data_IF_404255436837
#
_entry.id   IF_404255436837
#
_cell.length_a   1.000
_cell.length_b   1.000
_cell.length_c   1.000
_cell.angle_alpha   90.00
_cell.angle_beta   90.00
_cell.angle_gamma   90.00
#
_symmetry.space_group_name_H-M   'P 1'
#
loop_
_entity.id
_entity.type
_entity.pdbx_description
1 polymer ?
#
# COMPACT_ATOMS: atom_id res chain seq x y z
N UNK A 1 -84.03 -11.93 -5.62
CA UNK A 1 -83.46 -12.19 -4.95
C UNK A 1 -82.77 -13.59 -4.77
N UNK A 2 -82.00 -14.01 -5.96
CA UNK A 2 -81.29 -15.44 -6.33
C UNK A 2 -80.74 -16.16 -6.69
N UNK A 3 -79.42 -14.43 -6.38
CA UNK A 3 -78.29 -15.01 -7.81
C UNK A 3 -77.14 -14.91 -6.61
N UNK A 4 -77.36 -15.03 -5.72
CA UNK A 4 -76.19 -14.96 -5.12
C UNK A 4 -75.60 -16.46 -4.22
N UNK A 5 -76.31 -17.64 -4.07
CA UNK A 5 -76.29 -18.86 -3.65
C UNK A 5 -75.56 -19.54 -4.65
N UNK A 6 -75.10 -19.22 -5.80
CA UNK A 6 -74.35 -19.93 -6.86
C UNK A 6 -73.24 -19.95 -6.89
N UNK A 7 -72.53 -18.59 -6.05
CA UNK A 7 -70.93 -18.88 -5.84
C UNK A 7 -70.26 -19.46 -4.38
N UNK A 8 -71.35 -20.48 -3.68
CA UNK A 8 -70.91 -21.65 -2.97
C UNK A 8 -70.14 -22.74 -3.46
N UNK A 9 -69.40 -23.03 -3.88
CA UNK A 9 -68.37 -24.26 -3.93
C UNK A 9 -67.49 -24.39 -4.67
N UNK A 10 -66.37 -23.63 -4.88
CA UNK A 10 -65.13 -24.07 -4.79
C UNK A 10 -65.22 -24.94 -3.15
N UNK A 11 -65.04 -26.16 -3.02
CA UNK A 11 -64.81 -26.95 -1.49
C UNK A 11 -63.76 -26.43 -0.98
N UNK A 12 -64.83 -25.62 0.40
CA UNK A 12 -64.21 -24.59 0.61
C UNK A 12 -63.20 -25.77 1.66
N UNK A 13 -62.61 -26.66 1.61
CA UNK A 13 -61.69 -27.86 1.89
C UNK A 13 -60.46 -27.35 0.75
N UNK A 14 -60.59 -26.85 -0.24
CA UNK A 14 -59.76 -26.85 -1.78
C UNK A 14 -58.98 -25.57 -1.30
N UNK A 15 -60.20 -24.18 -0.99
CA UNK A 15 -59.29 -22.83 -0.69
C UNK A 15 -58.72 -23.01 0.80
N UNK A 16 -58.78 -24.12 1.58
CA UNK A 16 -58.24 -23.97 2.81
C UNK A 16 -57.04 -24.76 2.76
N UNK A 17 -56.80 -25.90 1.99
CA UNK A 17 -55.36 -26.66 1.36
C UNK A 17 -54.69 -25.83 0.17
N UNK A 18 -55.20 -24.73 0.27
CA UNK A 18 -54.50 -23.62 -1.25
C UNK A 18 -53.95 -22.64 0.26
N UNK A 19 -54.55 -22.40 0.96
CA UNK A 19 -54.02 -21.15 1.94
C UNK A 19 -52.99 -21.95 2.69
N UNK A 20 -53.20 -23.00 3.43
CA UNK A 20 -51.78 -23.56 3.76
C UNK A 20 -50.70 -24.08 2.55
N UNK A 21 -50.71 -24.41 1.60
CA UNK A 21 -50.13 -23.71 0.47
C UNK A 21 -49.47 -22.67 0.46
N UNK A 22 -49.99 -22.25 0.00
CA UNK A 22 -49.50 -20.80 0.38
C UNK A 22 -49.06 -20.14 1.20
N UNK A 23 -49.47 -20.44 2.86
CA UNK A 23 -48.65 -20.22 4.08
C UNK A 23 -47.09 -20.71 4.19
N UNK A 24 -47.13 -22.21 3.48
CA UNK A 24 -45.73 -22.80 3.22
C UNK A 24 -44.81 -22.16 2.13
N UNK A 25 -45.61 -21.63 1.28
CA UNK A 25 -44.57 -21.29 0.28
C UNK A 25 -44.51 -19.91 0.94
N UNK A 26 -45.46 -19.27 1.70
CA UNK A 26 -44.41 -17.81 2.03
C UNK A 26 -43.77 -17.73 2.91
N UNK A 27 -43.42 -19.06 3.72
CA UNK A 27 -42.40 -19.65 4.96
C UNK A 27 -41.19 -19.77 4.10
N UNK A 28 -41.06 -20.81 3.05
CA UNK A 28 -39.94 -21.29 2.59
C UNK A 28 -40.55 -20.76 0.88
N UNK A 29 -40.30 -19.81 0.87
CA UNK A 29 -40.55 -19.21 -1.02
C UNK A 29 -39.34 -20.07 -2.10
N UNK A 30 -38.28 -20.86 -1.34
CA UNK A 30 -37.48 -21.95 -2.03
C UNK A 30 -37.51 -23.09 -1.99
N UNK A 31 -38.38 -23.44 -0.68
CA UNK A 31 -39.53 -25.10 -0.61
C UNK A 31 -38.43 -26.06 0.14
N UNK A 32 -39.10 -27.01 0.72
CA UNK A 32 -38.83 -28.34 1.06
C UNK A 32 -38.42 -29.45 -0.36
N UNK A 33 -38.01 -28.82 -1.40
CA UNK A 33 -37.65 -29.28 -2.59
C UNK A 33 -36.17 -29.46 -2.29
N UNK A 34 -35.25 -30.69 -2.60
CA UNK A 34 -33.81 -30.84 -3.06
C UNK A 34 -33.05 -29.51 -3.68
N UNK A 35 -33.87 -29.34 -5.03
CA UNK A 35 -33.09 -28.12 -5.76
C UNK A 35 -33.72 -27.07 -5.07
N UNK A 36 -34.60 -26.79 -4.01
CA UNK A 36 -34.46 -25.46 -2.97
C UNK A 36 -33.61 -25.58 -2.20
N UNK A 37 -33.49 -26.83 -1.28
CA UNK A 37 -32.31 -26.53 -0.22
C UNK A 37 -31.04 -26.32 -0.95
N UNK A 38 -30.72 -26.87 -2.75
CA UNK A 38 -29.37 -26.59 -2.95
C UNK A 38 -29.46 -24.94 -3.59
N UNK A 39 -30.33 -24.66 -3.84
CA UNK A 39 -29.97 -23.25 -4.26
C UNK A 39 -29.95 -22.14 -3.08
N UNK A 40 -30.57 -22.32 -1.74
CA UNK A 40 -30.42 -21.65 -0.45
C UNK A 40 -28.95 -22.15 -0.05
N UNK A 41 -28.30 -23.36 -0.42
CA UNK A 41 -26.96 -23.51 0.41
C UNK A 41 -26.18 -22.96 -0.54
N UNK A 42 -26.10 -23.15 -1.78
CA UNK A 42 -25.85 -21.87 -2.52
C UNK A 42 -25.33 -20.54 -2.37
N UNK A 43 -26.35 -19.74 -2.04
CA UNK A 43 -27.08 -18.85 -1.56
C UNK A 43 -26.57 -18.30 -0.36
N UNK A 44 -26.49 -19.17 0.81
CA UNK A 44 -25.68 -19.19 1.86
C UNK A 44 -24.14 -18.91 1.86
N UNK A 45 -23.54 -19.90 0.65
CA UNK A 45 -22.44 -20.07 0.62
C UNK A 45 -21.64 -18.82 -0.06
N UNK A 46 -22.21 -18.20 -1.21
CA UNK A 46 -21.95 -17.14 -1.81
C UNK A 46 -22.55 -15.67 -0.75
N UNK A 47 -22.91 -15.73 0.10
CA UNK A 47 -23.23 -14.63 1.29
C UNK A 47 -21.79 -14.91 2.09
N UNK A 48 -21.18 -16.15 2.69
CA UNK A 48 -20.44 -16.32 3.34
C UNK A 48 -19.00 -16.21 2.73
N UNK A 49 -18.89 -16.09 1.42
CA UNK A 49 -17.86 -15.88 0.63
C UNK A 49 -17.92 -14.33 0.49
N UNK A 50 -18.86 -13.57 0.50
CA UNK A 50 -18.93 -12.25 0.03
C UNK A 50 -18.56 -11.33 1.25
N UNK A 51 -18.99 -11.81 2.89
CA UNK A 51 -19.01 -12.12 3.59
C UNK A 51 -16.80 -11.82 3.84
N UNK A 52 -16.42 -12.99 3.62
CA UNK A 52 -15.27 -13.50 4.09
C UNK A 52 -14.17 -12.14 2.90
N UNK A 53 -14.90 -11.83 1.41
CA UNK A 53 -14.11 -10.77 1.03
C UNK A 53 -14.05 -9.69 1.48
N UNK A 54 -15.10 -9.04 1.82
CA UNK A 54 -15.33 -7.88 2.71
C UNK A 54 -14.67 -7.75 3.98
N UNK A 55 -14.24 -8.85 4.73
CA UNK A 55 -13.00 -9.10 5.52
C UNK A 55 -12.17 -9.11 5.56
N UNK A 56 -11.21 -9.48 3.94
CA UNK A 56 -10.26 -9.07 3.92
C UNK A 56 -9.79 -7.50 3.38
N UNK A 57 -10.82 -7.32 2.57
CA UNK A 57 -10.98 -5.45 1.93
C UNK A 57 -10.38 -4.77 3.35
N UNK A 58 -11.12 -4.70 4.71
CA UNK A 58 -11.47 -4.52 5.66
C UNK A 58 -9.95 -4.15 6.16
N UNK A 59 -9.51 -5.69 6.19
CA UNK A 59 -8.07 -6.36 6.76
C UNK A 59 -6.83 -5.55 6.00
N UNK A 60 -7.17 -5.74 4.62
CA UNK A 60 -5.97 -4.54 4.20
C UNK A 60 -6.20 -3.35 4.07
N UNK A 61 -7.14 -3.29 3.78
CA UNK A 61 -7.23 -1.12 4.43
C UNK A 61 -6.90 -1.01 5.47
N UNK A 62 -7.07 -1.72 6.51
CA UNK A 62 -6.23 -1.24 7.74
C UNK A 62 -5.04 -1.81 8.25
N UNK A 63 -4.21 -2.92 7.21
CA UNK A 63 -3.07 -2.92 7.21
C UNK A 63 -2.23 -1.73 6.17
N UNK A 64 -2.67 -1.44 5.36
CA UNK A 64 -2.53 -0.05 4.62
C UNK A 64 -2.35 0.79 5.09
N UNK A 65 -3.55 1.24 5.97
CA UNK A 65 -3.56 2.79 6.99
C UNK A 65 -2.63 2.13 7.70
N UNK A 66 -2.03 1.23 8.50
CA UNK A 66 -1.28 1.14 9.72
C UNK A 66 0.05 1.69 9.03
N UNK A 67 0.31 0.54 8.05
CA UNK A 67 2.21 0.98 7.37
C UNK A 67 1.98 1.98 6.21
N UNK A 68 1.33 2.40 5.95
CA UNK A 68 1.67 3.93 5.20
C UNK A 68 1.15 5.43 6.16
N UNK A 69 -0.08 5.08 7.26
CA UNK A 69 -0.68 5.84 7.54
C UNK A 69 0.47 6.69 8.78
N UNK A 70 1.34 6.03 9.09
CA UNK A 70 2.07 6.40 10.38
C UNK A 70 3.31 7.06 10.30
N UNK A 71 3.77 6.75 9.19
CA UNK A 71 4.86 7.58 8.53
C UNK A 71 5.00 7.57 6.99
N UNK A 72 4.09 8.94 6.53
CA UNK A 72 4.14 9.17 5.05
C UNK A 72 5.55 9.51 4.75
N UNK A 73 5.82 8.68 3.43
CA UNK A 73 6.88 8.45 2.92
C UNK A 73 7.57 10.19 2.60
N UNK A 74 6.61 11.37 2.64
CA UNK A 74 6.81 12.62 2.83
C UNK A 74 7.45 12.77 3.96
N UNK A 75 7.70 12.82 5.16
CA UNK A 75 7.96 12.60 6.58
C UNK A 75 9.47 12.13 6.17
N UNK A 76 9.76 10.71 6.18
CA UNK A 76 11.26 10.59 5.53
C UNK A 76 12.20 11.41 4.67
N UNK A 77 10.97 11.97 3.63
CA UNK A 77 11.63 12.47 2.32
C UNK A 77 12.36 13.88 3.30
N UNK A 78 11.36 14.28 4.05
CA UNK A 78 11.45 15.55 4.71
C UNK A 78 13.04 15.33 6.14
N UNK A 79 12.68 14.22 6.63
CA UNK A 79 13.96 14.31 7.27
C UNK A 79 15.13 13.69 6.41
N UNK A 80 15.34 12.88 5.38
CA UNK A 80 16.59 12.96 4.49
C UNK A 80 17.12 14.41 3.96
N UNK A 81 16.15 14.92 3.43
CA UNK A 81 16.28 16.62 3.29
C UNK A 81 17.06 17.48 4.62
N UNK A 82 16.71 17.10 5.98
CA UNK A 82 17.08 17.96 6.95
C UNK A 82 18.57 17.40 7.32
N UNK A 83 18.77 16.30 7.09
CA UNK A 83 20.35 15.25 7.35
C UNK A 83 20.91 15.96 6.19
N UNK A 84 20.81 16.09 4.62
CA UNK A 84 21.37 16.08 3.65
C UNK A 84 21.88 18.22 3.91
N UNK A 85 20.88 19.20 4.68
CA UNK A 85 20.96 20.46 4.53
C UNK A 85 22.43 20.43 6.10
N UNK A 86 21.95 19.51 7.08
CA UNK A 86 22.83 19.78 8.34
C UNK A 86 24.49 19.44 7.34
N UNK A 87 24.41 17.88 7.10
CA UNK A 87 25.49 17.29 6.13
C UNK A 87 26.54 18.50 5.54
N UNK A 88 25.51 18.90 4.78
CA UNK A 88 26.34 20.60 3.56
C UNK A 88 26.79 21.97 4.57
N UNK A 89 26.06 21.89 5.31
CA UNK A 89 26.53 22.87 6.62
C UNK A 89 27.93 22.72 7.29
N UNK A 90 28.15 20.96 7.65
CA UNK A 90 29.22 20.59 8.02
C UNK A 90 30.07 20.73 7.08
N UNK A 91 29.90 20.34 5.93
CA UNK A 91 31.11 20.31 4.86
C UNK A 91 31.72 21.72 4.89
N UNK A 92 30.97 22.53 4.56
CA UNK A 92 30.92 24.23 4.33
C UNK A 92 31.96 24.54 5.90
N UNK A 93 31.68 24.58 6.53
CA UNK A 93 32.02 24.83 8.32
C UNK A 93 33.50 24.28 8.14
N UNK A 94 33.61 23.05 7.92
CA UNK A 94 35.15 22.25 7.98
C UNK A 94 35.68 23.31 6.58
N UNK A 95 35.45 23.06 5.65
CA UNK A 95 36.08 24.25 4.76
C UNK A 95 36.59 25.49 5.36
N UNK A 96 35.62 26.04 5.97
CA UNK A 96 36.09 27.63 6.28
C UNK A 96 36.89 27.61 7.25
N UNK A 97 36.89 26.31 8.31
CA UNK A 97 37.92 26.43 9.24
C UNK A 97 39.44 26.16 8.57
N UNK A 98 39.31 24.71 7.59
CA UNK A 98 40.80 24.64 6.81
C UNK A 98 41.30 25.99 5.96
N UNK A 99 40.01 27.28 5.49
CA UNK A 99 41.00 28.69 4.58
C UNK A 99 41.45 28.74 6.07
N UNK A 100 40.45 29.12 7.39
CA UNK A 100 41.07 29.86 8.11
C UNK A 100 42.98 29.49 8.81
N UNK A 101 42.62 28.32 9.09
CA UNK A 101 43.93 27.47 9.15
C UNK A 101 45.09 28.12 8.52
N UNK A 102 44.91 27.90 7.03
CA UNK A 102 45.43 28.25 5.38
C UNK A 102 46.17 29.97 5.71
N UNK A 103 45.51 30.84 6.21
CA UNK A 103 45.57 31.97 6.24
C UNK A 103 46.55 32.21 7.33
N UNK A 104 46.66 31.56 8.14
CA UNK A 104 47.01 31.62 9.81
C UNK A 104 48.27 31.67 9.81
N UNK A 105 48.65 30.53 8.76
CA UNK A 105 50.04 29.57 8.08
C UNK A 105 50.58 31.01 7.13
N UNK A 106 50.33 31.72 7.17
CA UNK A 106 51.32 32.91 6.19
C UNK A 106 52.30 33.06 6.67
N UNK A 107 53.44 32.48 5.98
CA UNK A 107 54.97 32.78 6.40
C UNK A 107 55.19 33.98 6.50
N UNK A 108 55.54 34.24 7.84
CA UNK A 108 56.32 36.02 8.01
C UNK A 108 57.15 35.71 7.27
N UNK A 109 57.54 36.91 6.86
CA UNK A 109 58.73 37.22 6.17
C UNK A 109 60.18 37.10 7.04
N UNK A 110 60.61 35.76 6.15
CA UNK A 110 62.05 35.31 7.42
C UNK A 110 62.94 36.42 6.93
N UNK A 111 63.01 37.30 8.42
CA UNK A 111 63.82 37.91 8.05
C UNK A 111 65.53 37.21 7.75
N UNK A 112 66.36 37.66 6.87
CA UNK A 112 67.71 37.08 6.28
C UNK A 112 68.47 37.32 7.59
N UNK A 113 68.58 36.40 8.46
CA UNK A 113 69.47 35.55 9.56
C UNK A 113 70.85 35.24 9.22
N UNK A 114 71.84 35.32 9.74
CA UNK A 114 73.25 35.17 8.99
C UNK A 114 73.38 33.92 8.95
N UNK A 115 74.09 33.59 8.01
CA UNK A 115 74.62 32.22 7.59
C UNK A 115 74.99 31.67 8.60
N UNK A 116 74.72 30.41 9.29
CA UNK A 116 75.64 29.12 9.58
C UNK A 116 76.16 28.08 9.49
N UNK A 117 77.18 27.64 9.16
CA UNK A 117 77.80 26.82 8.34
C UNK A 117 77.00 25.68 8.56
N UNK A 118 77.19 24.53 7.63
CA UNK A 118 76.11 23.36 7.82
C UNK A 118 77.65 22.13 8.15
N UNK A 119 77.45 21.36 9.24
CA UNK A 119 78.29 19.85 8.76
C UNK A 119 77.28 19.60 8.63
N UNK A 120 78.19 18.50 7.75
CA UNK A 120 78.25 17.21 6.76
C UNK A 120 77.78 15.92 8.10
N UNK A 121 76.74 15.36 7.84
CA UNK A 121 77.09 14.11 8.56
C UNK A 121 76.07 13.03 7.87
N UNK A 122 76.67 11.99 7.71
CA UNK A 122 76.65 11.00 6.83
C UNK A 122 75.30 10.01 8.13
N UNK A 123 74.83 9.11 7.97
CA UNK A 123 74.08 7.64 8.25
C UNK A 123 72.35 7.96 8.46
N UNK A 124 72.63 6.83 7.19
CA UNK A 124 71.27 6.07 7.42
C UNK A 124 69.99 5.46 8.44
N UNK A 125 69.33 4.95 7.87
CA UNK A 125 68.37 3.99 8.47
C UNK A 125 66.56 4.64 8.24
N UNK A 126 66.10 3.23 7.74
CA UNK A 126 64.53 2.32 8.03
C UNK A 126 63.70 3.71 7.56
N UNK A 127 63.12 3.54 6.23
CA UNK A 127 61.53 3.40 5.67
C UNK A 127 61.11 2.22 6.85
N UNK A 128 59.52 3.06 7.22
CA UNK A 128 58.78 1.76 7.77
C UNK A 128 57.78 2.75 6.38
N UNK A 129 57.36 1.92 5.59
CA UNK A 129 56.18 1.87 4.77
C UNK A 129 55.25 1.47 5.28
N UNK A 130 54.26 2.72 6.16
CA UNK A 130 53.17 2.52 6.89
C UNK A 130 52.25 2.15 5.56
N UNK A 131 51.92 1.02 5.86
CA UNK A 131 50.69 0.60 4.50
C UNK A 131 49.04 1.19 5.41
N UNK A 132 48.57 2.05 5.27
CA UNK A 132 47.59 2.39 5.22
C UNK A 132 46.45 1.52 4.62
N UNK A 133 46.32 0.31 5.13
CA UNK A 133 45.07 -0.41 4.89
C UNK A 133 43.98 0.43 5.88
N UNK A 134 43.47 1.15 5.39
CA UNK A 134 41.78 1.38 5.80
C UNK A 134 40.89 -0.14 5.57
N UNK A 135 40.31 -0.15 6.52
CA UNK A 135 39.60 -1.25 7.15
C UNK A 135 38.21 -0.97 6.30
N UNK A 136 37.57 -0.72 5.21
CA UNK A 136 36.46 -0.90 4.47
C UNK A 136 35.55 -1.76 5.48
N UNK A 137 35.12 -1.15 6.49
CA UNK A 137 33.68 -1.42 6.96
C UNK A 137 32.50 -1.54 6.20
N UNK A 138 32.55 -2.49 5.77
CA UNK A 138 31.20 -3.17 4.80
C UNK A 138 30.10 -2.42 5.41
N UNK A 139 29.01 -1.44 5.78
CA UNK A 139 27.93 -1.68 6.35
C UNK A 139 27.07 -2.81 6.02
N UNK A 140 27.42 -3.77 7.05
CA UNK A 140 26.23 -4.70 7.11
C UNK A 140 24.79 -4.29 6.96
N UNK A 141 23.98 -3.99 5.98
CA UNK A 141 22.73 -3.69 6.04
C UNK A 141 21.91 -5.06 6.65
N UNK A 142 20.47 -4.34 7.00
CA UNK A 142 19.60 -5.36 7.85
C UNK A 142 19.59 -6.79 6.83
N UNK A 143 19.84 -7.67 7.82
CA UNK A 143 19.96 -9.09 7.03
C UNK A 143 18.43 -9.35 6.65
N UNK A 144 17.91 -9.51 5.29
CA UNK A 144 16.91 -9.73 4.99
C UNK A 144 16.36 -11.07 5.25
N UNK A 145 15.48 -11.73 6.02
CA UNK A 145 15.81 -12.89 6.63
C UNK A 145 15.18 -14.01 4.85
N UNK A 146 16.15 -14.51 4.69
CA UNK A 146 15.86 -15.72 3.87
C UNK A 146 14.87 -16.85 3.92
N UNK A 147 13.48 -15.86 3.04
CA UNK A 147 12.56 -17.73 2.93
C UNK A 147 13.55 -19.02 2.88
N UNK A 148 12.85 -19.53 3.95
CA UNK A 148 13.15 -21.15 3.78
C UNK A 148 12.87 -21.72 2.53
N UNK A 149 13.98 -22.84 1.97
CA UNK A 149 14.47 -23.52 1.07
C UNK A 149 13.49 -24.87 1.82
N UNK A 150 12.21 -24.38 1.42
CA UNK A 150 11.18 -26.06 1.71
C UNK A 150 12.11 -26.36 0.45
N UNK A 151 12.41 -28.04 0.50
CA UNK A 151 12.31 -29.26 -0.17
C UNK A 151 11.38 -29.34 -1.58
N UNK A 152 11.50 -30.00 -2.45
CA UNK A 152 10.43 -29.76 -3.78
C UNK A 152 10.19 -31.55 -3.36
N UNK A 153 8.81 -31.57 -3.25
CA UNK A 153 8.03 -32.70 -2.96
C UNK A 153 8.06 -33.39 -4.19
N UNK A 154 8.46 -34.68 -3.75
CA UNK A 154 8.19 -35.88 -5.27
C UNK A 154 6.86 -35.55 -6.21
N UNK A 155 7.86 -36.33 -7.12
CA UNK A 155 6.58 -36.04 -8.57
C UNK A 155 5.39 -36.94 -8.53
N UNK A 156 4.28 -36.11 -8.15
CA UNK A 156 2.86 -36.57 -8.87
C UNK A 156 2.91 -36.58 -10.57
N UNK A 157 1.86 -37.86 -11.18
CA UNK A 157 2.02 -37.45 -12.71
C UNK A 157 1.01 -36.20 -13.06
N UNK A 158 1.74 -35.84 -13.93
CA UNK A 158 0.78 -34.80 -14.65
C UNK A 158 -0.58 -35.42 -15.66
N UNK A 159 -2.05 -35.03 -15.19
CA UNK A 159 -3.09 -34.70 -15.94
C UNK A 159 -2.61 -33.78 -16.58
N UNK A 160 -3.13 -34.21 -18.37
CA UNK A 160 -3.11 -33.47 -18.97
C UNK A 160 -4.01 -32.10 -18.71
N UNK A 161 -3.97 -30.63 -18.93
CA UNK A 161 -4.69 -29.67 -19.31
C UNK A 161 -4.26 -29.44 -20.53
N UNK A 162 -5.88 -28.48 -21.47
CA UNK A 162 -5.38 -28.78 -22.40
C UNK A 162 -4.60 -27.33 -22.93
N UNK A 163 -4.27 -27.03 -23.87
CA UNK A 163 -3.47 -26.59 -24.54
C UNK A 163 -4.06 -25.14 -24.69
N UNK A 164 -3.85 -24.34 -24.29
CA UNK A 164 -4.10 -22.54 -24.76
C UNK A 164 -3.27 -21.97 -24.91
N UNK A 165 -2.55 -21.61 -26.21
CA UNK A 165 -2.35 -20.83 -26.62
C UNK A 165 -2.67 -19.40 -26.53
N UNK A 166 -2.07 -18.81 -26.01
CA UNK A 166 -2.24 -17.15 -25.96
C UNK A 166 -1.75 -16.37 -27.32
N UNK A 167 -2.70 -16.08 -27.76
CA UNK A 167 -3.51 -15.28 -29.02
C UNK A 167 -2.37 -13.92 -28.82
N UNK A 168 -2.18 -13.64 -29.76
CA UNK A 168 -1.32 -11.92 -29.91
C UNK A 168 -2.33 -11.01 -29.43
N UNK A 169 -1.65 -9.81 -28.55
CA UNK A 169 -2.52 -8.82 -27.85
C UNK A 169 -2.69 -7.86 -28.88
N UNK A 170 -4.15 -7.31 -28.61
CA UNK A 170 -4.43 -6.52 -29.60
C UNK A 170 -3.81 -5.08 -29.53
N UNK A 171 -3.00 -4.40 -30.38
CA UNK A 171 -2.29 -2.88 -30.20
C UNK A 171 -3.57 -1.71 -29.80
N UNK A 172 -3.31 -1.95 -28.69
CA UNK A 172 -4.30 -0.72 -27.69
C UNK A 172 -3.08 0.38 -27.53
N UNK A 173 -3.84 0.89 -28.34
CA UNK A 173 -2.98 2.60 -28.81
C UNK A 173 -3.59 3.33 -27.40
N UNK A 174 -2.68 4.52 -26.87
CA UNK A 174 -3.15 5.31 -25.74
C UNK A 174 -4.29 6.02 -25.92
N UNK A 175 -5.60 5.43 -25.19
CA UNK A 175 -6.50 6.47 -25.35
C UNK A 175 -6.59 7.83 -24.41
N UNK A 176 -5.47 8.95 -24.80
CA UNK A 176 -5.44 10.28 -24.09
C UNK A 176 -7.02 10.71 -23.99
N UNK A 177 -7.99 10.36 -23.07
CA UNK A 177 -9.32 10.88 -23.48
C UNK A 177 -9.31 11.31 -21.52
N UNK A 178 -9.62 12.71 -21.36
CA UNK A 178 -9.39 13.87 -20.06
C UNK A 178 -11.14 13.08 -19.67
N UNK A 179 -10.46 12.44 -18.54
CA UNK A 179 -11.74 12.17 -17.59
C UNK A 179 -12.41 13.33 -17.40
N UNK A 180 -13.41 13.72 -17.76
CA UNK A 180 -14.52 14.67 -16.95
C UNK A 180 -15.07 14.20 -16.38
N UNK A 181 -14.98 14.30 -15.26
CA UNK A 181 -15.78 13.63 -13.86
C UNK A 181 -17.14 14.01 -14.03
N UNK A 182 -17.85 12.75 -13.89
CA UNK A 182 -19.48 12.57 -13.93
C UNK A 182 -20.51 13.62 -13.04
N UNK A 183 -21.75 14.25 -13.56
CA UNK A 183 -22.10 15.37 -13.31
C UNK A 183 -22.37 14.42 -11.19
N UNK A 184 -22.39 15.24 -10.43
CA UNK A 184 -23.05 15.22 -9.77
C UNK A 184 -23.94 15.63 -9.26
N UNK A 185 -25.37 14.93 -9.02
CA UNK A 185 -26.50 15.14 -8.64
C UNK A 185 -26.77 15.69 -7.94
N UNK A 186 -26.81 16.92 -7.52
CA UNK A 186 -27.02 17.22 -5.91
C UNK A 186 -28.55 16.76 -5.24
N UNK A 187 -28.42 16.27 -4.23
CA UNK A 187 -29.09 15.30 -3.56
C UNK A 187 -29.56 16.23 -2.41
N UNK A 188 -29.20 17.36 -2.02
CA UNK A 188 -29.30 18.08 -0.73
C UNK A 188 -30.29 19.28 -1.12
N UNK A 189 -31.51 19.00 -0.63
CA UNK A 189 -32.46 20.46 -0.84
C UNK A 189 -31.31 21.64 0.23
N UNK A 190 -31.05 22.56 -0.52
CA UNK A 190 -30.83 24.33 0.59
C UNK A 190 -31.77 24.59 1.19
N UNK A 191 -31.41 24.44 2.76
CA UNK A 191 -32.29 24.67 3.70
C UNK A 191 -32.44 26.09 3.88
N UNK A 192 -32.93 27.22 3.19
CA UNK A 192 -33.82 28.01 3.85
C UNK A 192 -33.43 29.01 5.08
N UNK A 193 -32.07 29.12 5.43
CA UNK A 193 -31.97 30.16 6.60
C UNK A 193 -32.58 31.14 6.39
N UNK A 194 -34.15 31.24 7.07
CA UNK A 194 -34.98 32.52 7.38
C UNK A 194 -33.83 33.45 8.33
N UNK A 195 -33.50 34.47 7.95
CA UNK A 195 -32.66 35.93 8.28
C UNK A 195 -33.30 36.57 9.46
N UNK A 196 -33.48 36.55 10.66
CA UNK A 196 -32.74 37.05 12.13
C UNK A 196 -33.14 38.52 11.96
N UNK A 197 -33.03 38.97 11.05
CA UNK A 197 -32.89 40.73 11.23
C UNK A 197 -33.90 41.55 10.27
N UNK A 198 -35.38 41.75 11.11
CA UNK A 198 -36.31 42.64 10.66
C UNK A 198 -35.84 43.51 11.96
N UNK A 199 -35.49 44.57 12.44
CA UNK A 199 -35.71 45.81 13.68
C UNK A 199 -36.17 47.06 12.67
N UNK A 200 -37.22 46.97 12.78
CA UNK A 200 -37.79 48.37 12.97
C UNK A 200 -37.81 48.95 14.89
#
# INVERSE_FOLDING_TARGET
MAEDEEYELLPRHEIEALKKEIERLKKHPFGETKEGETLLEAINNLNDNIKRLIDIFTKTSADLKKNYGDTSPLEDIKEIKNQNEQIAQGIVAVADMMKELKEAVKPQPISPGPKIPTPLSEAQTNQPRAQTRVPVSEPRGPESPMPLRTTPPPNQPLNSLPDTTPGPLPDTKPINQPFAPPPVKELFPKKKRRGLFSRK
#
